data_IF_626198868664
#
_entry.id   IF_626198868664
#
_cell.length_a   1.000
_cell.length_b   1.000
_cell.length_c   1.000
_cell.angle_alpha   90.00
_cell.angle_beta   90.00
_cell.angle_gamma   90.00
#
_symmetry.space_group_name_H-M   'P 1'
#
loop_
_entity.id
_entity.type
_entity.pdbx_description
1 polymer ?
#
# COMPACT_ATOMS: atom_id res chain seq x y z
N UNK A 1 -34.44 -2.91 -10.69
CA UNK A 1 -33.41 -2.62 -10.56
C UNK A 1 -33.27 -1.25 -9.87
N UNK A 2 -32.74 -0.83 -9.28
CA UNK A 2 -32.61 -0.13 -8.40
C UNK A 2 -31.17 0.91 -9.16
N UNK A 3 -30.71 1.69 -10.00
CA UNK A 3 -29.84 1.85 -10.48
C UNK A 3 -28.64 2.74 -9.07
N UNK A 4 -28.26 2.27 -9.91
CA UNK A 4 -26.93 3.15 -9.18
C UNK A 4 -26.47 4.56 -8.86
N UNK A 5 -26.58 4.70 -7.18
CA UNK A 5 -26.57 6.47 -7.16
C UNK A 5 -25.00 6.85 -7.62
N UNK A 6 -24.33 6.19 -6.83
CA UNK A 6 -22.89 6.54 -6.81
C UNK A 6 -22.37 6.85 -8.23
N UNK A 7 -22.11 7.93 -8.31
CA UNK A 7 -21.57 8.35 -9.78
C UNK A 7 -20.13 7.78 -10.39
N UNK A 8 -19.20 7.70 -9.14
CA UNK A 8 -18.03 7.36 -9.30
C UNK A 8 -17.66 5.90 -9.73
N UNK A 9 -18.80 5.31 -8.80
CA UNK A 9 -18.90 3.58 -9.80
C UNK A 9 -19.02 3.57 -11.29
N UNK A 10 -19.82 4.32 -11.73
CA UNK A 10 -20.23 3.99 -13.15
C UNK A 10 -19.05 4.53 -14.25
N UNK A 11 -18.06 5.49 -13.58
CA UNK A 11 -17.18 6.01 -14.10
C UNK A 11 -15.92 5.15 -14.29
N UNK A 12 -16.40 4.14 -13.28
CA UNK A 12 -14.71 3.45 -13.61
C UNK A 12 -15.02 1.78 -13.36
N UNK A 13 -15.84 1.09 -13.18
CA UNK A 13 -16.34 -0.10 -13.47
C UNK A 13 -16.18 -0.22 -15.10
N UNK A 14 -16.07 -0.01 -16.16
CA UNK A 14 -15.28 -0.04 -17.22
C UNK A 14 -14.05 -0.36 -17.33
N UNK A 15 -13.43 0.93 -16.73
CA UNK A 15 -12.15 0.58 -16.76
C UNK A 15 -11.43 -0.30 -16.34
N UNK A 16 -11.88 -0.44 -14.70
CA UNK A 16 -11.63 -1.67 -13.89
C UNK A 16 -11.93 -3.02 -14.44
N UNK A 17 -12.79 -3.56 -15.07
CA UNK A 17 -13.55 -4.36 -15.84
C UNK A 17 -12.14 -4.96 -17.11
N UNK A 18 -11.65 -3.69 -18.18
CA UNK A 18 -10.69 -3.87 -18.70
C UNK A 18 -9.18 -4.49 -17.91
N UNK A 19 -8.98 -3.86 -16.91
CA UNK A 19 -7.74 -3.94 -16.28
C UNK A 19 -7.77 -5.87 -16.33
N UNK A 20 -8.77 -6.42 -15.37
CA UNK A 20 -9.07 -7.96 -14.95
C UNK A 20 -8.97 -8.56 -15.95
N UNK A 21 -9.69 -8.29 -17.32
CA UNK A 21 -9.83 -8.90 -18.35
C UNK A 21 -8.55 -9.03 -19.34
N UNK A 22 -7.83 -8.08 -19.30
CA UNK A 22 -6.15 -8.06 -19.18
C UNK A 22 -5.32 -8.54 -18.97
N UNK A 23 -5.32 -8.33 -17.63
CA UNK A 23 -4.49 -9.27 -16.72
C UNK A 23 -4.40 -11.02 -16.33
N UNK A 24 -5.92 -11.19 -16.92
CA UNK A 24 -6.74 -12.84 -16.33
C UNK A 24 -5.71 -13.69 -17.83
N UNK A 25 -5.69 -12.75 -19.02
CA UNK A 25 -5.57 -13.30 -20.41
C UNK A 25 -4.42 -13.73 -20.20
N UNK A 26 -3.54 -12.48 -20.17
CA UNK A 26 -2.08 -12.91 -19.94
C UNK A 26 -1.62 -13.61 -19.36
N UNK A 27 -1.95 -13.19 -18.12
CA UNK A 27 -1.79 -14.91 -16.87
C UNK A 27 -2.23 -16.37 -17.93
N UNK A 28 -3.04 -16.48 -18.28
CA UNK A 28 -3.61 -17.49 -19.24
C UNK A 28 -2.89 -18.17 -20.13
N UNK A 29 -2.29 -16.97 -20.48
CA UNK A 29 -1.53 -17.15 -21.46
C UNK A 29 -0.32 -17.70 -20.64
N UNK A 30 0.45 -17.24 -19.91
CA UNK A 30 1.91 -17.79 -18.72
C UNK A 30 1.46 -19.19 -18.28
N UNK A 31 0.32 -19.63 -18.25
CA UNK A 31 -0.15 -21.51 -17.93
C UNK A 31 -0.19 -21.27 -16.41
N UNK A 32 -0.69 -20.00 -15.55
CA UNK A 32 -1.47 -19.85 -14.66
C UNK A 32 -2.12 -20.67 -14.62
N UNK A 33 -2.53 -21.22 -13.19
CA UNK A 33 -3.25 -22.09 -12.90
C UNK A 33 -4.46 -21.13 -11.82
N UNK A 34 -5.94 -21.91 -11.53
CA UNK A 34 -6.44 -21.33 -10.47
C UNK A 34 -7.19 -19.47 -10.32
N UNK A 35 -7.62 -19.15 -11.87
CA UNK A 35 -7.40 -17.92 -11.85
C UNK A 35 -8.94 -17.59 -11.44
N UNK A 36 -9.67 -16.24 -11.49
CA UNK A 36 -10.95 -16.15 -11.09
C UNK A 36 -11.84 -15.73 -12.21
N UNK A 37 -12.98 -15.91 -12.08
CA UNK A 37 -13.55 -15.05 -13.20
C UNK A 37 -13.65 -13.33 -13.37
N UNK A 38 -13.46 -12.54 -13.82
CA UNK A 38 -13.48 -11.19 -13.98
C UNK A 38 -14.73 -10.80 -13.76
N UNK A 39 -15.55 -9.96 -12.71
CA UNK A 39 -17.01 -9.43 -12.91
C UNK A 39 -17.01 -8.65 -14.06
N UNK A 40 -18.28 -8.57 -14.83
CA UNK A 40 -18.65 -7.42 -15.69
C UNK A 40 -18.81 -5.99 -15.35
N UNK A 41 -18.35 -5.18 -15.86
CA UNK A 41 -18.61 -3.82 -15.09
C UNK A 41 -19.80 -3.67 -14.89
N UNK A 42 -21.03 -4.08 -14.87
CA UNK A 42 -22.77 -3.52 -14.38
C UNK A 42 -22.59 -4.55 -12.88
N UNK A 43 -21.91 -5.56 -13.36
CA UNK A 43 -21.40 -6.08 -11.71
C UNK A 43 -20.67 -5.41 -10.55
N UNK A 44 -19.77 -5.06 -11.05
CA UNK A 44 -19.06 -4.24 -10.39
C UNK A 44 -19.09 -2.74 -10.08
N UNK A 45 -19.99 -2.01 -10.56
CA UNK A 45 -20.74 -1.24 -10.24
C UNK A 45 -21.45 -1.52 -9.42
N UNK A 46 -22.57 -2.22 -9.31
CA UNK A 46 -23.50 -2.30 -8.33
C UNK A 46 -22.49 -2.52 -6.85
N UNK A 47 -21.61 -3.57 -7.29
CA UNK A 47 -20.57 -3.99 -5.99
C UNK A 47 -20.59 -2.50 -5.50
N UNK A 48 -19.73 -1.81 -5.90
CA UNK A 48 -18.64 -0.49 -5.43
C UNK A 48 -19.65 0.33 -5.15
N UNK A 49 -21.23 0.72 -5.80
CA UNK A 49 -22.27 1.34 -5.24
C UNK A 49 -22.85 0.75 -4.15
N UNK A 50 -23.39 -0.18 -3.65
CA UNK A 50 -23.78 -0.72 -2.71
C UNK A 50 -22.85 -1.03 -1.54
N UNK A 51 -21.54 -1.51 -1.15
CA UNK A 51 -20.21 -1.38 -0.60
C UNK A 51 -19.95 0.42 0.10
N UNK A 52 -20.35 1.32 -1.09
CA UNK A 52 -19.78 3.03 -0.48
C UNK A 52 -21.24 3.33 0.42
N UNK A 53 -22.02 2.70 -0.15
CA UNK A 53 -23.49 3.25 0.59
C UNK A 53 -23.31 2.56 2.08
N UNK A 54 -22.88 1.34 2.88
CA UNK A 54 -22.11 0.43 3.56
C UNK A 54 -21.63 1.29 4.12
N UNK A 55 -20.72 1.55 3.46
CA UNK A 55 -19.08 2.63 4.43
C UNK A 55 -19.78 4.26 5.26
N UNK A 56 -21.10 4.18 4.74
CA UNK A 56 -21.12 5.41 4.87
C UNK A 56 -22.06 5.16 6.11
N UNK A 57 -23.14 3.87 6.23
CA UNK A 57 -23.92 3.45 7.71
C UNK A 57 -22.69 2.80 8.57
N UNK A 58 -23.67 3.45 9.95
CA UNK A 58 -22.67 2.60 11.58
C UNK A 58 -23.67 2.19 12.77
N UNK A 59 -23.33 1.05 12.37
CA UNK A 59 -24.14 -0.31 13.27
C UNK A 59 -23.29 0.28 14.81
N UNK A 60 -24.52 0.38 15.74
CA UNK A 60 -24.38 0.75 16.93
C UNK A 60 -22.95 1.57 17.38
N UNK A 61 -22.68 2.60 16.48
CA UNK A 61 -21.65 3.69 16.27
C UNK A 61 -20.44 3.46 16.21
N UNK A 62 -20.29 1.82 15.64
CA UNK A 62 -19.34 1.15 14.70
C UNK A 62 -19.50 1.43 12.97
N UNK A 63 -18.11 2.11 12.71
CA UNK A 63 -17.97 1.96 11.01
C UNK A 63 -17.95 0.70 10.39
N UNK A 64 -18.52 1.13 9.29
CA UNK A 64 -18.28 -0.34 8.63
C UNK A 64 -17.04 -0.47 7.68
N UNK A 65 -16.34 -1.50 8.00
CA UNK A 65 -15.29 -2.18 7.59
C UNK A 65 -15.49 -3.22 7.26
N UNK A 66 -15.39 -3.82 5.79
CA UNK A 66 -15.52 -5.26 5.45
C UNK A 66 -14.83 -5.24 3.86
N UNK A 67 -14.56 -6.68 3.95
CA UNK A 67 -13.86 -7.05 2.56
C UNK A 67 -14.97 -7.64 1.87
N UNK A 68 -14.82 -7.50 0.24
CA UNK A 68 -16.25 -8.21 -0.49
C UNK A 68 -15.03 -8.84 -1.44
N UNK A 69 -15.74 -10.36 -1.73
CA UNK A 69 -14.94 -10.98 -3.01
C UNK A 69 -15.71 -11.23 -3.87
N UNK A 70 -15.63 -11.65 -5.37
CA UNK A 70 -16.22 -11.80 -6.40
C UNK A 70 -15.98 -12.81 -6.94
N UNK A 71 -16.59 -14.18 -6.56
CA UNK A 71 -16.22 -15.59 -6.82
C UNK A 71 -17.50 -16.59 -6.30
N UNK A 72 -17.39 -17.30 -7.34
CA UNK A 72 -18.16 -18.68 -7.08
C UNK A 72 -18.11 -19.84 -5.76
N UNK A 73 -19.02 -20.11 -4.75
CA UNK A 73 -18.37 -20.95 -3.97
C UNK A 73 -17.43 -22.09 -3.88
N UNK A 74 -17.52 -22.62 -5.34
CA UNK A 74 -16.65 -23.96 -5.66
C UNK A 74 -15.29 -23.61 -5.69
N UNK A 75 -14.98 -21.93 -5.96
CA UNK A 75 -13.68 -21.21 -5.95
C UNK A 75 -12.58 -20.98 -4.75
N UNK A 76 -14.16 -21.04 -3.51
CA UNK A 76 -13.18 -20.86 -2.55
C UNK A 76 -12.73 -21.61 -1.24
N UNK A 77 -12.85 -22.68 -2.03
CA UNK A 77 -12.08 -24.24 -1.49
C UNK A 77 -12.40 -24.45 -0.12
N UNK A 78 -12.56 -23.91 1.09
CA UNK A 78 -13.35 -23.99 2.28
C UNK A 78 -14.05 -23.32 2.96
N UNK A 79 -15.30 -22.80 2.27
CA UNK A 79 -16.08 -21.64 2.51
C UNK A 79 -16.94 -21.74 3.75
N UNK A 80 -17.00 -20.62 4.30
CA UNK A 80 -18.43 -20.81 5.35
C UNK A 80 -19.54 -20.36 4.70
N UNK A 81 -20.42 -21.61 4.33
CA UNK A 81 -21.75 -21.07 3.79
C UNK A 81 -22.79 -20.35 4.54
N UNK A 82 -24.13 -19.66 3.76
CA UNK A 82 -24.59 -18.95 4.72
C UNK A 82 -26.42 -20.18 4.04
N UNK A 83 -26.80 -20.61 4.55
CA UNK A 83 -28.04 -22.00 4.63
C UNK A 83 -28.61 -21.13 3.59
N UNK A 84 -28.97 -19.85 3.29
CA UNK A 84 -29.98 -18.82 2.17
C UNK A 84 -29.00 -17.83 1.71
N UNK A 85 -29.03 -17.84 0.53
CA UNK A 85 -28.40 -16.76 -0.26
C UNK A 85 -29.09 -15.14 0.62
N UNK A 86 -28.14 -13.81 0.70
CA UNK A 86 -28.02 -13.24 1.39
C UNK A 86 -28.73 -12.23 0.09
N UNK A 87 -29.24 -11.55 0.19
CA UNK A 87 -29.17 -9.76 -1.01
C UNK A 87 -28.37 -9.20 -0.35
N UNK A 88 -27.51 -8.98 -2.17
CA UNK A 88 -26.62 -8.05 -2.16
C UNK A 88 -27.16 -6.58 -1.55
N UNK A 89 -27.37 -6.02 -0.19
CA UNK A 89 -27.37 -4.85 0.31
C UNK A 89 -26.80 -4.12 1.35
N UNK A 90 -26.85 -2.35 0.99
CA UNK A 90 -25.75 -1.44 1.81
C UNK A 90 -26.27 -2.03 3.42
N UNK A 91 -27.58 -2.38 3.70
CA UNK A 91 -27.98 -2.49 5.13
C UNK A 91 -27.33 -3.79 5.65
N UNK A 92 -27.42 -4.95 5.09
CA UNK A 92 -26.77 -6.05 5.23
C UNK A 92 -25.38 -5.71 5.31
N UNK A 93 -24.51 -5.35 4.75
CA UNK A 93 -23.00 -5.77 5.02
C UNK A 93 -23.52 -4.82 6.11
N UNK A 94 -23.59 -3.38 6.11
CA UNK A 94 -23.68 -2.98 7.63
C UNK A 94 -23.70 -3.84 8.78
N UNK A 95 -24.67 -4.62 8.99
CA UNK A 95 -25.00 -5.55 9.97
C UNK A 95 -24.02 -6.89 10.06
N UNK A 96 -23.55 -7.13 9.02
CA UNK A 96 -22.06 -8.60 8.85
C UNK A 96 -20.92 -8.13 9.12
N UNK A 97 -20.26 -6.74 8.94
CA UNK A 97 -19.23 -6.03 9.09
C UNK A 97 -18.81 -6.57 10.29
N UNK A 98 -19.56 -6.08 11.57
CA UNK A 98 -18.56 -6.70 12.57
C UNK A 98 -18.28 -8.46 12.94
N UNK A 99 -18.65 -9.16 12.32
CA UNK A 99 -18.53 -10.34 12.20
C UNK A 99 -17.37 -10.80 11.14
N UNK A 100 -17.22 -9.95 10.09
CA UNK A 100 -16.19 -10.08 8.99
C UNK A 100 -15.30 -9.25 9.54
N UNK A 101 -14.97 -8.22 10.12
CA UNK A 101 -13.97 -7.12 9.95
C UNK A 101 -12.74 -7.93 10.26
N UNK A 102 -12.20 -8.95 9.92
CA UNK A 102 -10.43 -9.92 9.81
C UNK A 102 -9.67 -9.60 8.85
N UNK A 103 -8.32 -9.32 9.03
CA UNK A 103 -7.02 -9.40 8.05
C UNK A 103 -7.42 -10.85 7.20
N UNK A 104 -7.89 -10.68 5.81
CA UNK A 104 -8.02 -12.16 5.51
C UNK A 104 -9.17 -12.93 5.32
N UNK A 105 -10.34 -12.62 5.73
CA UNK A 105 -11.31 -13.03 5.81
C UNK A 105 -12.31 -11.62 4.77
N UNK A 106 -13.37 -12.74 3.76
CA UNK A 106 -13.78 -12.19 2.56
C UNK A 106 -15.35 -12.71 2.99
N UNK A 107 -16.24 -11.38 2.67
CA UNK A 107 -17.55 -11.62 2.25
C UNK A 107 -17.63 -12.29 0.62
N UNK A 108 -17.97 -13.75 0.79
CA UNK A 108 -18.39 -14.18 -0.71
C UNK A 108 -19.51 -13.49 -1.92
N UNK A 109 -19.19 -13.35 -3.15
CA UNK A 109 -20.60 -12.46 -3.64
C UNK A 109 -20.29 -13.09 -4.99
N UNK A 110 -21.70 -13.80 -5.69
CA UNK A 110 -21.42 -14.17 -6.78
C UNK A 110 -22.74 -14.16 -7.66
N UNK A 111 -23.37 -13.97 -8.58
CA UNK A 111 -24.01 -13.92 -9.40
C UNK A 111 -25.31 -14.77 -9.88
N UNK A 112 -26.31 -15.26 -9.74
CA UNK A 112 -27.26 -16.00 -10.27
C UNK A 112 -28.48 -15.40 -10.64
N UNK A 113 -28.74 -15.32 -12.25
CA UNK A 113 -30.02 -14.94 -13.00
C UNK A 113 -29.97 -13.11 -13.30
N UNK A 114 -28.22 -12.98 -13.38
CA UNK A 114 -28.31 -11.60 -13.57
C UNK A 114 -28.24 -10.44 -12.28
N UNK A 115 -28.94 -11.63 -10.94
CA UNK A 115 -28.86 -10.86 -9.37
C UNK A 115 -27.78 -11.68 -8.68
N UNK A 116 -27.38 -10.11 -7.83
CA UNK A 116 -26.06 -10.31 -6.85
C UNK A 116 -26.54 -10.53 -5.69
N UNK A 117 -25.55 -11.86 -4.67
CA UNK A 117 -25.84 -12.20 -3.92
C UNK A 117 -24.75 -12.84 -2.93
N UNK A 118 -25.09 -12.62 -2.12
CA UNK A 118 -23.86 -13.21 -0.74
C UNK A 118 -24.38 -14.38 -0.66
N UNK A 119 -23.37 -15.30 -0.50
CA UNK A 119 -23.43 -16.88 -0.59
C UNK A 119 -22.62 -17.05 1.20
N UNK A 120 -21.88 -16.68 1.75
CA UNK A 120 -21.35 -16.69 2.89
C UNK A 120 -19.45 -15.83 2.83
N UNK A 121 -18.52 -16.77 3.37
CA UNK A 121 -17.41 -15.87 3.94
C UNK A 121 -16.31 -17.11 3.41
N UNK A 122 -14.51 -16.50 3.12
CA UNK A 122 -13.81 -17.28 2.87
C UNK A 122 -12.99 -16.96 3.12
N UNK A 123 -11.60 -17.19 3.21
CA UNK A 123 -9.86 -17.20 4.08
C UNK A 123 -9.14 -17.38 2.12
N UNK A 124 -9.76 -17.94 1.72
CA UNK A 124 -8.82 -18.15 -0.14
C UNK A 124 -9.31 -17.42 -0.86
N UNK A 125 -8.70 -17.09 -1.87
CA UNK A 125 -9.50 -16.42 -2.95
C UNK A 125 -8.37 -16.97 -4.09
N UNK A 126 -8.76 -17.00 -5.63
CA UNK A 126 -8.07 -17.07 -6.41
C UNK A 126 -7.18 -16.21 -7.11
N UNK A 127 -6.02 -16.52 -7.89
CA UNK A 127 -5.29 -15.32 -8.40
C UNK A 127 -6.68 -14.24 -9.30
N UNK A 128 -6.02 -13.04 -8.97
CA UNK A 128 -6.69 -12.11 -9.53
C UNK A 128 -8.15 -11.93 -9.38
N UNK A 129 -8.65 -12.29 -8.36
CA UNK A 129 -10.00 -12.44 -7.70
C UNK A 129 -10.20 -10.92 -7.12
N UNK A 130 -11.40 -10.58 -7.92
CA UNK A 130 -11.68 -8.87 -7.64
C UNK A 130 -11.93 -8.97 -6.32
N UNK A 131 -11.63 -8.04 -5.12
CA UNK A 131 -11.53 -7.52 -3.98
C UNK A 131 -12.16 -6.53 -4.26
N UNK A 132 -13.21 -5.69 -3.49
CA UNK A 132 -13.56 -4.43 -2.82
C UNK A 132 -13.86 -4.37 -1.46
N UNK A 133 -12.30 -3.96 -1.12
CA UNK A 133 -11.97 -3.17 0.23
C UNK A 133 -12.82 -1.99 0.55
N UNK A 134 -13.26 -1.72 1.79
CA UNK A 134 -14.12 -0.43 2.44
C UNK A 134 -12.75 -0.31 3.97
N UNK A 135 -12.39 0.58 3.39
CA UNK A 135 -11.13 0.51 4.81
C UNK A 135 -11.65 1.84 5.37
N UNK A 136 -12.27 2.73 4.77
CA UNK A 136 -12.60 3.86 6.00
C UNK A 136 -13.97 4.07 5.41
N UNK A 137 -15.10 4.74 6.11
CA UNK A 137 -16.19 5.58 5.56
C UNK A 137 -16.19 5.99 4.58
N UNK A 138 -16.57 6.00 3.19
CA UNK A 138 -16.44 6.77 1.88
C UNK A 138 -15.26 6.50 1.24
N UNK A 139 -14.34 5.20 1.81
CA UNK A 139 -13.09 5.09 1.35
C UNK A 139 -12.93 3.71 0.90
N UNK A 140 -13.30 2.92 -0.50
CA UNK A 140 -12.89 2.44 -1.07
C UNK A 140 -11.92 1.86 -2.05
N UNK A 141 -11.20 0.58 -1.92
CA UNK A 141 -9.99 0.54 -2.88
C UNK A 141 -10.35 -1.03 -3.61
N UNK A 142 -10.33 -0.97 -4.32
CA UNK A 142 -10.51 -2.32 -5.92
C UNK A 142 -8.76 -2.92 -5.96
N UNK A 143 -9.02 -4.10 -5.41
CA UNK A 143 -7.90 -4.85 -5.29
C UNK A 143 -7.58 -6.30 -6.19
N UNK A 144 -6.88 -6.70 -6.17
CA UNK A 144 -6.79 -8.57 -6.90
C UNK A 144 -5.50 -8.98 -6.48
N UNK A 145 -5.82 -10.42 -5.57
CA UNK A 145 -4.82 -11.23 -5.53
C UNK A 145 -4.14 -11.10 -6.15
N UNK A 146 -2.60 -11.03 -5.89
CA UNK A 146 -1.20 -11.54 -6.85
C UNK A 146 -0.61 -12.77 -6.89
N UNK A 147 -0.24 -13.07 -7.80
CA UNK A 147 0.52 -14.68 -8.18
C UNK A 147 1.46 -15.00 -7.23
N UNK A 148 2.64 -14.04 -6.93
CA UNK A 148 3.79 -13.77 -6.29
C UNK A 148 4.05 -12.71 -5.59
N UNK A 149 5.01 -12.87 -4.29
CA UNK A 149 5.55 -11.72 -3.42
C UNK A 149 5.15 -11.36 -2.79
N UNK A 150 5.23 -10.46 -1.73
CA UNK A 150 4.91 -10.21 0.05
C UNK A 150 4.25 -9.05 -0.34
N UNK A 151 2.75 -9.22 -0.51
CA UNK A 151 1.01 -8.33 -0.97
C UNK A 151 0.62 -9.48 -1.49
N UNK A 152 -0.36 -9.84 -0.54
CA UNK A 152 -1.36 -10.79 -1.20
C UNK A 152 -2.48 -10.04 -1.81
N UNK A 153 -1.84 -8.21 -2.27
CA UNK A 153 -2.95 -8.03 -2.98
C UNK A 153 -2.17 -6.74 -3.80
N UNK A 154 -2.44 -6.49 -4.86
CA UNK A 154 -2.55 -5.17 -5.97
C UNK A 154 -3.18 -4.44 -6.06
N UNK A 155 -3.12 -2.80 -5.60
CA UNK A 155 -4.13 -2.16 -5.80
C UNK A 155 -4.48 -1.54 -7.17
N UNK A 156 -5.74 -1.50 -7.43
CA UNK A 156 -6.10 -1.29 -8.73
C UNK A 156 -6.51 -0.36 -9.17
N UNK A 157 -7.68 0.19 -7.22
CA UNK A 157 -8.52 1.96 -7.92
C UNK A 157 -8.33 2.02 -6.42
N UNK A 158 -8.69 3.39 -6.27
CA UNK A 158 -9.29 4.01 -4.83
C UNK A 158 -10.29 5.03 -5.36
N UNK A 159 -11.54 4.76 -4.01
CA UNK A 159 -12.62 5.58 -4.42
C UNK A 159 -12.48 6.25 -3.04
N UNK A 160 -12.46 7.58 -2.99
CA UNK A 160 -12.86 8.39 -1.98
C UNK A 160 -13.95 9.63 -2.14
N UNK A 161 -14.74 9.36 -1.45
CA UNK A 161 -16.15 10.35 -1.68
C UNK A 161 -16.35 10.38 -2.77
N UNK A 162 -16.24 11.22 -4.01
CA UNK A 162 -16.32 12.01 -5.03
C UNK A 162 -14.71 11.66 -5.91
N UNK A 163 -13.77 11.20 -5.34
CA UNK A 163 -12.63 11.46 -5.76
C UNK A 163 -12.11 10.05 -6.17
N UNK A 164 -11.95 9.69 -7.44
CA UNK A 164 -11.29 8.36 -8.03
C UNK A 164 -10.08 8.14 -8.51
N UNK A 165 -9.18 7.68 -8.15
CA UNK A 165 -7.68 7.30 -8.94
C UNK A 165 -7.84 5.88 -9.32
N UNK A 166 -7.29 5.73 -10.05
CA UNK A 166 -6.88 4.12 -10.76
C UNK A 166 -5.50 4.02 -11.15
N UNK A 167 -4.68 3.04 -10.43
CA UNK A 167 -3.00 3.10 -10.63
C UNK A 167 -2.48 2.57 -11.93
N UNK A 168 -1.61 3.36 -12.15
CA UNK A 168 -0.85 3.05 -13.58
C UNK A 168 0.59 2.26 -13.50
N UNK A 169 0.46 1.07 -13.80
CA UNK A 169 1.21 0.14 -13.96
C UNK A 169 2.26 1.03 -14.50
N UNK A 170 1.99 1.55 -15.52
CA UNK A 170 3.66 2.15 -16.54
C UNK A 170 3.83 2.80 -15.84
N UNK A 171 4.04 3.35 -14.74
CA UNK A 171 4.91 4.57 -13.76
C UNK A 171 6.15 3.86 -13.73
N UNK A 172 5.86 2.78 -13.01
CA UNK A 172 7.13 1.55 -12.70
C UNK A 172 8.12 1.74 -13.54
N UNK A 173 8.31 1.98 -14.99
CA UNK A 173 8.86 1.82 -16.34
C UNK A 173 9.67 3.54 -16.01
N UNK A 174 9.26 4.80 -15.06
CA UNK A 174 10.09 5.78 -15.45
C UNK A 174 11.35 6.15 -14.47
N UNK A 175 12.62 6.23 -15.60
CA UNK A 175 13.95 6.41 -14.84
C UNK A 175 14.05 6.34 -13.92
N UNK A 176 14.83 5.62 -13.22
CA UNK A 176 15.07 5.54 -11.62
C UNK A 176 14.20 5.47 -10.94
N UNK A 177 13.51 5.14 -11.12
CA UNK A 177 12.20 4.47 -9.91
C UNK A 177 12.57 3.59 -8.88
N UNK A 178 13.03 4.27 -7.76
CA UNK A 178 12.98 3.61 -6.37
C UNK A 178 12.55 1.67 -6.90
N UNK A 179 13.28 0.91 -6.32
CA UNK A 179 12.52 -0.30 -6.08
C UNK A 179 11.67 -0.52 -5.00
N UNK A 180 11.77 0.14 -4.09
CA UNK A 180 10.21 -0.14 -3.43
C UNK A 180 9.04 0.26 -4.55
N UNK A 181 8.85 1.39 -5.35
CA UNK A 181 7.71 1.80 -5.96
C UNK A 181 7.81 0.43 -7.02
N UNK A 182 8.55 0.37 -7.86
CA UNK A 182 8.48 -0.89 -8.73
C UNK A 182 7.89 -2.07 -8.43
N UNK A 183 8.49 -2.76 -6.75
CA UNK A 183 8.06 -3.67 -5.97
C UNK A 183 6.33 -3.78 -6.05
N UNK A 184 5.69 -2.07 -5.37
CA UNK A 184 4.84 -2.25 -5.29
C UNK A 184 3.85 -2.10 -6.41
N UNK A 185 4.23 -2.11 -7.81
CA UNK A 185 3.81 -1.76 -8.86
C UNK A 185 3.79 -3.18 -9.69
N UNK A 186 4.38 -3.89 -8.79
CA UNK A 186 4.41 -5.62 -9.59
C UNK A 186 5.44 -5.67 -10.82
N UNK A 187 6.39 -4.64 -10.89
CA UNK A 187 7.59 -4.95 -11.76
C UNK A 187 8.94 -5.40 -11.55
N UNK A 188 8.81 -5.69 -10.27
CA UNK A 188 9.90 -5.88 -9.54
C UNK A 188 9.95 -7.23 -8.43
N UNK A 189 9.79 -8.34 -8.61
CA UNK A 189 9.48 -9.34 -7.55
C UNK A 189 10.89 -10.05 -6.75
N UNK A 190 10.44 -10.30 -5.60
CA UNK A 190 10.69 -11.30 -4.54
C UNK A 190 10.32 -11.88 -3.86
N UNK A 191 10.09 -13.51 -3.89
CA UNK A 191 9.27 -14.28 -3.13
C UNK A 191 9.73 -14.42 -1.55
N UNK A 192 10.73 -13.86 -1.21
CA UNK A 192 11.47 -14.02 0.13
C UNK A 192 11.14 -12.79 0.88
N UNK A 193 10.81 -13.48 2.06
CA UNK A 193 9.97 -12.14 3.19
C UNK A 193 11.17 -11.16 3.59
N UNK A 194 12.31 -11.97 3.58
CA UNK A 194 13.67 -10.77 4.07
C UNK A 194 14.69 -10.08 3.09
N UNK A 195 14.25 -9.70 1.78
CA UNK A 195 14.34 -9.09 0.72
C UNK A 195 14.26 -7.71 1.37
N UNK A 196 14.94 -6.79 1.17
CA UNK A 196 15.57 -6.02 1.55
C UNK A 196 14.02 -4.49 1.63
N UNK A 197 13.74 -4.80 0.02
CA UNK A 197 12.36 -4.42 -0.16
C UNK A 197 11.01 -4.30 0.38
N UNK A 198 10.96 -5.63 0.32
CA UNK A 198 9.83 -6.16 0.93
C UNK A 198 9.41 -5.85 2.24
N UNK A 199 10.74 -5.64 3.57
CA UNK A 199 11.02 -4.72 4.94
C UNK A 199 10.59 -3.29 4.51
N UNK A 200 11.36 -3.02 3.49
CA UNK A 200 10.81 -1.22 3.71
C UNK A 200 9.32 -1.15 3.23
N UNK A 201 8.49 -1.77 2.11
CA UNK A 201 7.06 -1.65 2.51
C UNK A 201 6.22 -2.31 3.52
N UNK A 202 6.70 -3.46 4.58
CA UNK A 202 6.35 -3.15 6.13
C UNK A 202 6.46 -2.59 6.72
N UNK A 203 7.55 -1.77 6.72
CA UNK A 203 7.08 -0.56 7.56
C UNK A 203 6.89 0.52 7.37
N UNK A 204 6.97 0.69 5.62
CA UNK A 204 5.57 1.81 5.14
C UNK A 204 4.41 1.36 5.38
N UNK A 205 4.14 0.39 5.36
CA UNK A 205 2.45 0.08 5.61
C UNK A 205 2.36 0.06 7.07
N UNK A 206 3.23 -0.10 7.94
CA UNK A 206 2.73 -0.09 9.27
C UNK A 206 2.82 1.41 9.69
N UNK A 207 3.91 2.21 9.15
CA UNK A 207 4.09 3.60 9.44
C UNK A 207 2.67 4.54 9.31
N UNK A 208 1.62 4.04 8.02
CA UNK A 208 0.65 4.04 7.76
C UNK A 208 -0.23 3.95 8.32
N UNK A 209 -0.37 2.67 9.19
CA UNK A 209 -1.15 2.17 10.07
C UNK A 209 -1.53 2.76 11.15
N UNK A 210 -0.29 3.40 12.04
CA UNK A 210 -0.39 4.36 13.50
C UNK A 210 -1.22 5.34 12.93
N UNK A 211 -1.71 6.11 11.86
CA UNK A 211 -2.15 7.17 11.35
C UNK A 211 -1.51 8.73 12.43
N UNK A 212 -0.02 8.57 12.37
CA UNK A 212 0.70 9.32 12.83
C UNK A 212 2.04 9.81 11.62
N UNK A 213 1.93 11.23 11.96
CA UNK A 213 3.35 11.54 10.84
C UNK A 213 4.43 10.92 10.86
N UNK A 214 5.46 10.22 10.30
CA UNK A 214 6.74 10.14 10.35
C UNK A 214 7.53 9.96 9.31
N UNK A 215 8.89 9.93 9.69
CA UNK A 215 9.66 10.15 8.88
C UNK A 215 10.65 9.12 8.73
N UNK A 216 11.08 8.22 8.00
CA UNK A 216 12.15 7.01 7.96
C UNK A 216 13.18 7.52 7.21
N UNK A 217 14.79 7.76 7.09
CA UNK A 217 15.88 8.09 6.44
C UNK A 217 16.07 6.46 6.27
N UNK A 218 16.87 6.26 4.98
CA UNK A 218 17.44 5.25 4.89
C UNK A 218 18.72 5.60 4.17
N UNK A 219 20.06 5.15 4.92
CA UNK A 219 21.53 5.76 4.38
C UNK A 219 22.50 4.54 3.80
N UNK A 220 23.17 4.75 3.31
CA UNK A 220 24.27 3.72 2.46
C UNK A 220 25.13 2.51 3.91
N UNK A 221 25.22 1.81 4.24
CA UNK A 221 26.09 1.19 4.86
C UNK A 221 27.47 2.07 5.34
N UNK A 222 27.75 2.03 6.79
CA UNK A 222 29.06 2.52 6.59
C UNK A 222 29.54 3.85 6.33
N UNK A 223 28.47 4.45 5.46
CA UNK A 223 28.70 6.32 5.08
C UNK A 223 28.03 6.84 7.08
N UNK A 224 28.89 8.18 6.77
CA UNK A 224 28.96 9.03 7.58
C UNK A 224 28.17 9.98 7.14
N UNK A 225 28.03 10.26 5.83
CA UNK A 225 28.05 11.67 4.91
C UNK A 225 26.76 12.23 5.35
N UNK A 226 25.42 11.76 6.00
CA UNK A 226 24.19 11.83 6.32
C UNK A 226 24.31 13.11 7.60
N UNK A 227 25.47 12.29 8.53
CA UNK A 227 25.64 13.05 9.66
C UNK A 227 25.64 15.02 9.52
N UNK A 228 26.19 15.18 8.29
CA UNK A 228 26.24 16.62 8.23
C UNK A 228 24.79 17.38 7.50
N UNK A 229 23.62 16.40 7.20
CA UNK A 229 22.39 17.22 6.84
C UNK A 229 22.08 16.73 8.10
N UNK A 230 21.74 16.25 9.77
CA UNK A 230 21.04 16.13 10.40
C UNK A 230 22.05 17.37 11.63
N UNK A 231 20.96 18.35 12.50
CA UNK A 231 21.12 18.70 13.76
C UNK A 231 21.94 17.69 14.52
N UNK A 232 22.83 18.01 15.60
CA UNK A 232 23.90 17.64 16.52
C UNK A 232 23.52 18.71 17.91
N UNK A 233 23.43 17.76 18.74
CA UNK A 233 23.88 16.42 19.10
C UNK A 233 22.57 16.32 18.85
N UNK A 234 22.48 14.78 17.96
CA UNK A 234 21.36 13.91 17.74
C UNK A 234 20.88 13.37 19.44
N UNK A 235 19.07 13.16 19.26
CA UNK A 235 18.63 13.33 20.07
C UNK A 235 18.18 12.19 21.47
N UNK A 236 18.51 11.04 19.69
CA UNK A 236 18.37 9.81 20.60
C UNK A 236 19.17 8.95 19.75
N UNK A 237 20.53 8.99 19.36
CA UNK A 237 21.40 7.90 18.98
C UNK A 237 21.44 6.30 19.49
N UNK A 238 21.55 5.47 18.92
CA UNK A 238 21.51 4.12 18.83
C UNK A 238 23.13 3.88 18.65
N UNK A 239 23.93 3.29 19.89
CA UNK A 239 25.46 2.82 19.23
C UNK A 239 24.88 1.38 20.60
N UNK A 240 26.07 -0.16 20.36
CA UNK A 240 25.82 0.14 18.71
C UNK A 240 24.66 -0.06 17.79
N UNK A 241 24.57 0.37 16.66
CA UNK A 241 23.46 0.53 15.43
C UNK A 241 22.92 -1.25 16.12
N UNK A 242 21.40 -0.72 16.26
CA UNK A 242 20.59 -2.15 16.40
C UNK A 242 19.49 -2.77 15.58
N UNK A 243 20.73 -4.42 15.46
CA UNK A 243 20.08 -4.94 14.35
C UNK A 243 19.44 -5.84 14.29
N UNK A 244 18.25 -5.04 15.17
CA UNK A 244 17.23 -6.47 15.12
C UNK A 244 16.45 -6.84 14.12
N UNK A 245 15.64 -6.01 13.07
CA UNK A 245 15.22 -6.57 11.38
C UNK A 245 16.31 -7.09 10.78
N UNK A 246 17.93 -6.19 10.89
CA UNK A 246 18.45 -7.22 10.18
C UNK A 246 19.45 -8.45 10.33
N UNK A 247 19.17 -8.80 11.96
CA UNK A 247 19.48 -10.05 12.08
C UNK A 247 18.67 -11.10 11.68
N UNK A 248 16.82 -11.13 11.20
CA UNK A 248 16.60 -11.70 10.75
C UNK A 248 16.32 -11.70 9.31
N UNK A 249 16.98 -10.27 8.82
CA UNK A 249 17.05 -10.70 7.14
C UNK A 249 18.41 -11.54 6.64
N UNK A 250 19.24 -11.25 7.76
CA UNK A 250 20.17 -12.21 7.06
C UNK A 250 19.95 -13.89 7.59
N UNK A 251 19.52 -13.96 8.08
CA UNK A 251 19.28 -15.36 8.62
C UNK A 251 18.53 -16.35 7.18
N UNK A 252 19.17 -17.01 6.67
CA UNK A 252 18.87 -17.94 5.82
C UNK A 252 17.68 -18.94 6.69
N UNK A 253 16.83 -18.90 5.58
CA UNK A 253 15.57 -20.22 6.10
C UNK A 253 15.69 -21.12 6.30
N UNK A 254 16.70 -21.75 6.34
CA UNK A 254 17.00 -23.41 6.08
C UNK A 254 16.26 -24.58 7.44
N UNK A 255 16.41 -23.34 8.99
CA UNK A 255 16.01 -24.62 10.19
C UNK A 255 14.83 -24.20 10.83
N UNK A 256 14.07 -23.10 11.13
CA UNK A 256 12.89 -22.13 11.56
C UNK A 256 11.47 -22.74 10.79
N UNK A 257 10.50 -23.07 11.44
CA UNK A 257 9.24 -22.91 10.71
C UNK A 257 8.97 -21.88 10.13
N UNK A 258 8.53 -21.06 9.15
CA UNK A 258 8.58 -20.20 8.26
C UNK A 258 7.69 -19.20 9.02
N UNK A 259 6.73 -19.58 9.85
CA UNK A 259 5.77 -18.74 10.74
C UNK A 259 6.08 -18.36 12.03
N UNK A 260 6.81 -19.02 12.60
CA UNK A 260 7.67 -18.31 13.86
C UNK A 260 8.46 -17.36 13.30
N UNK A 261 9.04 -17.45 12.20
CA UNK A 261 10.33 -15.91 11.82
C UNK A 261 9.51 -14.85 11.25
N UNK A 262 8.31 -15.50 10.22
CA UNK A 262 7.44 -14.35 10.25
C UNK A 262 6.91 -13.65 10.99
N UNK A 263 6.54 -14.10 11.91
CA UNK A 263 6.13 -13.40 13.22
C UNK A 263 7.09 -12.51 13.69
N UNK A 264 8.33 -12.83 13.87
CA UNK A 264 9.35 -12.41 14.55
C UNK A 264 9.70 -11.12 13.60
N UNK A 265 10.01 -11.14 12.34
CA UNK A 265 9.97 -10.32 11.60
C UNK A 265 8.92 -9.07 11.85
N UNK A 266 7.78 -9.82 11.88
CA UNK A 266 7.10 -8.65 11.86
C UNK A 266 7.26 -7.64 13.00
N UNK A 267 6.89 -8.41 13.80
CA UNK A 267 7.47 -7.67 15.54
C UNK A 267 8.55 -6.29 15.71
N UNK A 268 9.56 -7.42 14.48
CA UNK A 268 10.60 -6.15 14.89
C UNK A 268 10.46 -4.84 13.79
N UNK A 269 9.79 -4.97 12.49
CA UNK A 269 9.47 -4.21 11.60
C UNK A 269 8.50 -3.13 12.58
N UNK A 270 7.52 -3.65 13.52
CA UNK A 270 6.21 -3.00 13.82
C UNK A 270 7.07 -2.00 15.38
N UNK A 271 8.07 -2.88 16.03
CA UNK A 271 9.13 -1.87 17.09
C UNK A 271 9.47 -0.65 16.08
N UNK A 272 9.99 -1.20 14.86
CA UNK A 272 11.10 -0.27 14.35
C UNK A 272 10.58 0.81 13.69
N UNK A 273 9.28 0.71 12.69
CA UNK A 273 8.17 1.83 12.57
C UNK A 273 7.52 2.41 13.64
N UNK A 274 7.32 1.73 14.67
CA UNK A 274 6.04 2.91 15.80
C UNK A 274 7.63 3.94 16.20
N UNK A 275 8.82 4.02 16.12
CA UNK A 275 9.89 4.85 16.49
C UNK A 275 9.83 6.05 15.24
N UNK A 276 8.89 5.71 14.17
CA UNK A 276 8.77 7.14 13.24
C UNK A 276 8.08 8.29 13.81
N UNK A 277 6.64 7.06 14.48
CA UNK A 277 6.15 8.59 15.19
C UNK A 277 6.70 9.24 16.45
N UNK A 278 7.73 9.28 16.49
CA UNK A 278 8.66 10.31 17.52
C UNK A 278 8.77 11.32 16.49
N UNK A 279 8.88 13.01 17.08
CA UNK A 279 9.07 13.81 16.51
C UNK A 279 10.49 14.14 16.13
N UNK A 280 10.77 14.42 14.86
CA UNK A 280 11.68 14.10 14.03
C UNK A 280 12.31 13.02 13.01
N UNK A 281 13.23 12.41 12.30
CA UNK A 281 13.73 11.23 11.43
C UNK A 281 13.85 9.80 12.47
N UNK A 282 13.41 9.14 12.12
CA UNK A 282 14.31 7.65 12.07
C UNK A 282 15.58 7.65 11.34
N UNK A 283 16.52 7.22 11.46
CA UNK A 283 17.66 6.51 10.41
C UNK A 283 17.74 5.23 10.62
N UNK A 284 17.49 4.78 9.57
CA UNK A 284 18.15 3.45 9.63
C UNK A 284 19.84 3.17 8.37
N UNK A 285 20.10 2.31 8.08
CA UNK A 285 20.65 1.80 6.70
C UNK A 285 20.40 1.18 5.41
N UNK A 286 20.52 0.84 4.84
CA UNK A 286 20.52 0.06 3.71
C UNK A 286 20.56 -1.54 4.00
N UNK A 287 20.92 -2.01 4.93
CA UNK A 287 20.67 -3.31 6.03
C UNK A 287 19.92 -3.21 7.34
N UNK A 288 18.75 -2.25 7.15
CA UNK A 288 17.90 -2.09 8.46
C UNK A 288 18.46 -2.10 9.99
N UNK A 289 19.99 -1.76 10.06
CA UNK A 289 20.26 -1.47 11.15
C UNK A 289 19.59 0.01 11.99
N UNK A 290 19.34 0.24 12.70
CA UNK A 290 18.90 1.50 13.36
C UNK A 290 19.75 1.91 14.08
N UNK A 291 20.17 3.11 13.65
CA UNK A 291 21.15 4.25 13.59
C UNK A 291 20.38 5.61 15.08
N UNK A 292 19.75 6.05 14.56
CA UNK A 292 19.25 6.99 15.19
C UNK A 292 17.60 7.14 15.36
N UNK A 293 17.15 7.96 16.08
CA UNK A 293 15.44 7.93 15.83
C UNK A 293 15.64 9.51 16.72
N UNK A 294 14.30 10.33 16.16
CA UNK A 294 14.02 11.47 16.99
C UNK A 294 15.16 12.89 16.18
N UNK A 295 15.92 12.31 14.90
CA UNK A 295 16.95 13.09 14.22
C UNK A 295 16.16 14.25 13.48
N UNK A 296 16.63 15.47 13.84
CA UNK A 296 15.92 16.82 12.88
C UNK A 296 16.91 17.12 12.09
N UNK A 297 16.10 16.57 10.71
CA UNK A 297 17.14 17.14 9.83
C UNK A 297 17.33 18.69 9.32
N UNK A 298 18.45 18.97 8.96
CA UNK A 298 18.99 20.50 8.09
C UNK A 298 19.25 19.89 7.32
N UNK A 299 19.30 21.11 6.56
CA UNK A 299 20.81 21.00 5.49
C UNK A 299 21.99 21.14 5.51
N UNK A 300 22.69 19.98 4.69
CA UNK A 300 23.85 19.90 4.91
C UNK A 300 24.99 21.43 4.48
N UNK A 301 25.82 21.71 4.77
CA UNK A 301 27.01 22.49 5.08
C UNK A 301 26.73 22.83 3.44
N UNK A 302 27.27 24.05 2.95
CA UNK A 302 27.54 24.41 1.82
C UNK A 302 26.17 24.04 0.74
N UNK A 303 25.26 23.22 1.08
CA UNK A 303 24.90 22.53 0.05
C UNK A 303 23.43 23.85 -0.28
N UNK A 304 22.68 23.71 -1.52
CA UNK A 304 21.66 24.55 -1.50
C UNK A 304 20.47 24.27 -1.22
N UNK A 305 19.33 25.29 -1.24
CA UNK A 305 18.20 24.72 -0.99
C UNK A 305 17.53 24.10 -2.12
N UNK A 306 16.76 23.11 -1.42
CA UNK A 306 15.68 22.68 -2.35
C UNK A 306 14.52 23.88 -3.36
N UNK A 307 15.12 23.56 -4.83
CA UNK A 307 13.90 24.72 -5.10
C UNK A 307 12.91 23.43 -6.28
N UNK A 308 13.27 22.79 -6.58
CA UNK A 308 12.29 22.03 -7.64
C UNK A 308 12.50 20.43 -7.31
N UNK A 309 11.32 19.62 -7.34
CA UNK A 309 11.21 18.34 -7.49
C UNK A 309 10.81 17.76 -8.35
N UNK A 310 11.12 16.66 -9.08
CA UNK A 310 9.77 16.07 -9.63
C UNK A 310 8.98 14.92 -8.61
N UNK A 311 7.33 15.74 -8.71
CA UNK A 311 6.28 14.76 -8.55
C UNK A 311 5.72 13.43 -8.96
N UNK A 312 5.91 12.97 -8.78
CA UNK A 312 5.31 11.67 -9.66
C UNK A 312 4.00 10.71 -8.65
N UNK A 313 3.07 10.59 -9.48
CA UNK A 313 1.58 9.93 -8.72
C UNK A 313 1.44 8.59 -9.72
N UNK A 314 1.25 7.69 -9.00
CA UNK A 314 1.71 6.38 -9.97
C UNK A 314 -0.44 5.82 -10.15
N UNK A 315 -0.63 7.38 -10.89
CA UNK A 315 -2.31 7.01 -11.25
C UNK A 315 -2.39 7.37 -12.87
N UNK A 316 -3.25 6.99 -13.27
CA UNK A 316 -3.68 7.03 -14.56
C UNK A 316 -3.94 8.83 -14.60
N UNK A 317 -3.34 9.29 -15.47
CA UNK A 317 -2.97 11.56 -15.38
C UNK A 317 -2.00 11.90 -14.23
N UNK A 318 -0.99 11.07 -13.55
CA UNK A 318 -0.40 11.25 -12.74
C UNK A 318 1.37 11.51 -12.70
N UNK A 319 1.24 11.95 -14.38
CA UNK A 319 2.15 12.15 -15.09
C UNK A 319 3.41 13.20 -14.19
N UNK A 320 4.57 12.72 -14.53
CA UNK A 320 5.62 13.63 -13.67
C UNK A 320 5.29 15.13 -14.13
N UNK A 321 5.60 15.73 -13.22
CA UNK A 321 5.39 17.18 -12.74
C UNK A 321 6.16 17.83 -12.21
N UNK A 322 7.64 18.89 -12.80
CA UNK A 322 8.30 19.19 -11.95
C UNK A 322 7.76 20.33 -11.08
N UNK A 323 7.73 20.66 -9.72
CA UNK A 323 6.96 21.13 -8.56
C UNK A 323 7.77 22.08 -7.57
N UNK A 324 7.68 23.01 -6.90
CA UNK A 324 8.12 23.61 -5.75
C UNK A 324 8.04 22.40 -4.73
N UNK A 325 9.06 22.70 -3.95
CA UNK A 325 9.00 21.63 -2.26
C UNK A 325 7.76 21.96 -1.72
N UNK A 326 7.27 23.30 -1.41
CA UNK A 326 6.57 23.51 -0.54
C UNK A 326 5.33 23.42 -0.86
N UNK A 327 5.08 22.63 -2.51
CA UNK A 327 3.80 22.55 -2.97
C UNK A 327 3.27 21.10 -2.40
N UNK A 328 4.42 20.39 -1.55
CA UNK A 328 4.37 19.11 -1.63
C UNK A 328 3.27 19.11 0.24
N UNK A 329 3.35 20.31 0.46
CA UNK A 329 2.65 20.39 2.38
C UNK A 329 3.86 19.70 3.44
N UNK A 330 3.33 20.44 4.43
CA UNK A 330 3.70 20.11 5.70
C UNK A 330 5.89 20.00 5.44
N UNK A 331 6.42 19.84 7.09
CA UNK A 331 8.03 20.67 7.44
C UNK A 331 8.55 19.45 7.13
N UNK A 332 8.00 18.39 7.28
CA UNK A 332 8.81 16.48 7.34
C UNK A 332 8.87 16.54 5.37
N UNK A 333 7.77 17.02 4.47
CA UNK A 333 8.14 16.52 3.34
C UNK A 333 9.36 17.09 2.82
N UNK A 334 9.18 18.62 3.21
CA UNK A 334 10.39 19.64 2.91
C UNK A 334 12.07 19.54 3.34
N UNK A 335 11.79 18.53 4.37
CA UNK A 335 12.94 18.32 5.20
C UNK A 335 13.43 16.91 4.69
N UNK A 336 12.65 15.92 4.27
CA UNK A 336 13.04 14.86 3.41
C UNK A 336 13.83 15.08 2.05
N UNK A 337 13.24 16.31 1.27
CA UNK A 337 13.48 15.75 -0.35
C UNK A 337 14.74 16.94 0.03
N UNK A 338 14.98 17.97 0.94
CA UNK A 338 16.30 18.67 0.87
C UNK A 338 17.60 17.46 1.24
N UNK A 339 16.60 16.55 2.27
CA UNK A 339 17.85 15.60 2.82
C UNK A 339 18.54 14.82 1.71
N UNK A 340 17.40 14.46 1.01
CA UNK A 340 18.09 13.20 -0.34
C UNK A 340 18.53 14.09 -1.61
N UNK A 341 17.65 15.55 -1.44
CA UNK A 341 19.34 16.60 -2.39
C UNK A 341 20.79 15.90 -2.01
N UNK A 342 21.28 16.65 -0.50
CA UNK A 342 22.43 16.22 -0.22
C UNK A 342 22.84 15.43 0.03
N UNK A 343 21.84 14.39 0.35
CA UNK A 343 22.61 12.50 0.42
C UNK A 343 21.53 11.44 -1.08
N UNK A 344 22.18 12.30 -2.38
CA UNK A 344 21.73 11.14 -3.34
C UNK A 344 21.95 9.91 -3.35
N UNK A 345 22.62 9.32 -2.58
CA UNK A 345 22.33 8.34 -1.99
C UNK A 345 21.41 7.41 -1.00
N UNK A 346 20.44 8.26 -0.88
CA UNK A 346 19.59 7.68 0.47
C UNK A 346 18.19 8.09 -0.03
N UNK A 347 17.47 7.10 0.85
CA UNK A 347 16.10 7.22 0.56
C UNK A 347 15.36 7.70 1.66
N UNK A 348 14.08 8.53 1.46
CA UNK A 348 13.41 9.07 2.43
C UNK A 348 12.00 8.80 2.24
N UNK A 349 10.93 7.89 3.29
CA UNK A 349 9.76 7.70 3.59
C UNK A 349 9.01 8.80 4.54
N UNK A 350 8.09 9.11 3.80
CA UNK A 350 7.15 9.94 4.79
C UNK A 350 6.00 9.50 4.73
N UNK A 351 5.10 9.40 6.26
CA UNK A 351 4.51 9.02 6.16
C UNK A 351 3.53 10.99 6.84
N UNK A 352 2.45 11.38 5.99
CA UNK A 352 2.04 12.94 6.48
C UNK A 352 0.71 12.22 7.44
N UNK A 353 0.53 13.57 8.56
CA UNK A 353 -0.79 13.18 8.90
C UNK A 353 -2.03 13.04 8.66
N UNK A 354 -2.25 13.92 7.19
CA UNK A 354 -3.09 13.53 6.17
C UNK A 354 -3.55 12.16 5.53
N UNK A 355 -2.59 11.42 5.80
CA UNK A 355 -2.65 9.87 5.15
C UNK A 355 -2.36 9.67 4.17
N UNK A 356 -1.36 10.78 3.09
CA UNK A 356 -0.33 10.68 2.52
C UNK A 356 0.98 9.73 2.86
N UNK A 357 1.41 9.20 1.66
CA UNK A 357 2.62 8.51 1.91
C UNK A 357 3.85 8.46 0.30
N UNK A 358 4.58 9.27 0.39
CA UNK A 358 5.80 10.13 -0.39
C UNK A 358 6.74 9.59 -0.24
N UNK A 359 7.63 8.82 -1.16
CA UNK A 359 8.89 8.19 -1.26
C UNK A 359 10.09 9.60 -1.95
N UNK A 360 11.03 9.87 -1.07
CA UNK A 360 11.82 10.88 -2.00
C UNK A 360 13.06 9.65 -2.19
N UNK A 361 13.49 9.71 -3.22
CA UNK A 361 14.91 9.38 -4.12
C UNK A 361 15.39 10.53 -5.34
N UNK A 362 16.58 10.12 -5.49
CA UNK A 362 17.35 11.12 -6.48
C UNK A 362 17.47 10.41 -7.51
N UNK A 363 17.16 10.87 -8.74
CA UNK A 363 16.99 10.84 -9.77
C UNK A 363 18.76 10.83 -10.56
N UNK A 364 20.10 9.93 -10.71
CA UNK A 364 20.88 10.08 -11.34
C UNK A 364 20.80 10.89 -13.03
N UNK A 365 19.88 10.65 -13.68
CA UNK A 365 19.62 11.16 -14.87
C UNK A 365 19.32 12.57 -15.13
N UNK A 366 18.41 12.91 -14.68
CA UNK A 366 17.99 14.27 -14.35
C UNK A 366 18.73 14.87 -13.28
N UNK A 367 19.03 14.56 -12.04
CA UNK A 367 20.04 15.72 -11.70
C UNK A 367 19.00 16.04 -10.54
N UNK A 368 17.88 15.49 -10.20
CA UNK A 368 16.82 16.02 -9.34
C UNK A 368 16.23 15.14 -8.03
N UNK A 369 15.69 15.10 -7.03
CA UNK A 369 14.82 14.65 -6.49
C UNK A 369 13.75 14.38 -6.96
N UNK A 370 13.11 13.42 -6.96
CA UNK A 370 11.99 12.32 -6.99
C UNK A 370 10.77 12.61 -5.99
N UNK A 371 9.62 12.95 -5.90
CA UNK A 371 9.06 12.44 -5.07
C UNK A 371 7.72 11.82 -5.47
N UNK A 372 8.02 10.55 -5.02
CA UNK A 372 6.65 9.63 -5.32
C UNK A 372 5.67 9.13 -4.43
N UNK A 373 4.32 9.89 -4.44
CA UNK A 373 3.63 9.93 -3.64
C UNK A 373 2.46 8.41 -3.74
N UNK A 374 2.82 7.57 -3.31
CA UNK A 374 2.20 6.40 -2.85
C UNK A 374 0.93 5.92 -2.03
N UNK A 375 0.40 6.76 -1.55
CA UNK A 375 -0.61 6.32 -0.84
C UNK A 375 -1.77 5.39 -1.12
N UNK A 376 -1.82 5.48 -2.71
CA UNK A 376 -3.08 4.29 -3.16
C UNK A 376 -2.15 2.77 -3.15
N UNK A 377 -1.03 3.06 -3.33
CA UNK A 377 -0.39 1.39 -3.13
C UNK A 377 -0.19 0.72 -2.10
N UNK A 378 -0.52 1.45 -1.11
CA UNK A 378 -0.33 1.07 0.48
C UNK A 378 -1.78 0.67 1.34
N UNK A 379 -2.72 0.97 0.46
CA UNK A 379 -4.01 0.85 1.28
C UNK A 379 -4.94 -0.91 1.20
#
# INVERSE_FOLDING_TARGET
MNEATYRAAKAVAGTIEAHFVKHIATATENGERNLAVAPAAHFMERIIDVAFWASLQREEGIDTRISLAFLPPSQAGKPLLFQQHLPLTARLLGKLSPGVERAGLYVGIWHEEGELYIWGTTNKLPHFCFVLDVSEPGLLVVKHRHIVGLGKFTNVAMLRGDQVKLVDESCGQLPDSPAIVTSLLGLSYSTVWNNPVNVLIQIAVTMRAHKRGGTLLVTPKGSERWRASIVHPLQYPVFPAFAGVADLVRKDNSVLSDLYWQNALRREVENMAGLTAIDGATLINDHHELLAFGAKISRAHEALPIERLLYIEPVIGGEPVVIHPSSLGGTRHLSAAQFVQDQPDSIALVASQDGYFTVFSWAASEAIVQAHRIDILLL
#
